data_IF_650266928310
#
_entry.id   IF_650266928310
#
_cell.length_a   1.000
_cell.length_b   1.000
_cell.length_c   1.000
_cell.angle_alpha   90.00
_cell.angle_beta   90.00
_cell.angle_gamma   90.00
#
_symmetry.space_group_name_H-M   'P 1'
#
loop_
_entity.id
_entity.type
_entity.pdbx_description
1 polymer ?
#
# COMPACT_ATOMS: atom_id res chain seq x y z
N UNK A 1 14.93 4.25 -1.09
CA UNK A 1 14.48 4.09 -2.26
C UNK A 1 15.33 4.06 -3.51
N UNK A 2 15.59 5.20 -3.54
CA UNK A 2 16.52 5.61 -4.72
C UNK A 2 18.16 4.82 -4.65
N UNK A 3 18.37 4.89 -3.75
CA UNK A 3 19.64 3.83 -3.41
C UNK A 3 19.93 2.59 -3.80
N UNK A 4 18.35 2.16 -3.08
CA UNK A 4 18.14 0.91 -2.98
C UNK A 4 18.23 0.45 -4.67
N UNK A 5 17.40 1.08 -5.50
CA UNK A 5 16.66 0.76 -6.74
C UNK A 5 18.63 0.87 -7.75
N UNK A 6 19.34 2.15 -7.36
CA UNK A 6 20.73 2.24 -8.12
C UNK A 6 21.01 0.71 -7.76
N UNK A 7 21.21 0.85 -6.48
CA UNK A 7 21.92 -0.70 -5.93
C UNK A 7 21.51 -1.86 -6.44
N UNK A 8 20.52 -2.31 -7.14
CA UNK A 8 19.41 -3.84 -7.16
C UNK A 8 19.80 -3.56 -9.26
N UNK A 9 20.54 -2.71 -9.21
CA UNK A 9 20.81 -2.82 -10.69
C UNK A 9 22.41 -3.21 -11.27
N UNK A 10 23.09 -3.18 -10.03
CA UNK A 10 24.36 -4.15 -10.09
C UNK A 10 24.08 -5.58 -10.48
N UNK A 11 25.01 -6.03 -11.09
CA UNK A 11 24.63 -7.28 -11.77
C UNK A 11 24.93 -8.39 -10.35
N UNK A 12 25.22 -8.50 -9.32
CA UNK A 12 25.45 -9.44 -8.38
C UNK A 12 24.13 -9.11 -7.34
N UNK A 13 23.73 -8.10 -6.91
CA UNK A 13 22.73 -7.60 -6.68
C UNK A 13 21.37 -8.05 -7.20
N UNK A 14 21.08 -8.11 -8.73
CA UNK A 14 20.69 -8.08 -9.79
C UNK A 14 20.40 -10.02 -9.77
N UNK A 15 20.98 -10.68 -9.42
CA UNK A 15 21.04 -11.86 -9.32
C UNK A 15 20.46 -12.33 -8.04
N UNK A 16 20.94 -12.05 -7.29
CA UNK A 16 20.72 -12.58 -5.77
C UNK A 16 19.04 -12.03 -5.59
N UNK A 17 18.75 -11.16 -6.53
CA UNK A 17 17.21 -10.39 -6.16
C UNK A 17 16.49 -11.03 -7.28
N UNK A 18 16.98 -12.09 -8.43
CA UNK A 18 15.97 -12.38 -9.49
C UNK A 18 16.14 -13.94 -8.73
N UNK A 19 16.85 -14.62 -7.87
CA UNK A 19 17.02 -16.18 -7.16
C UNK A 19 15.47 -16.23 -6.27
N UNK A 20 15.75 -14.95 -5.46
CA UNK A 20 14.90 -14.58 -4.21
C UNK A 20 13.05 -14.61 -4.61
N UNK A 21 13.47 -13.77 -6.21
CA UNK A 21 11.49 -13.44 -6.32
C UNK A 21 10.94 -14.80 -7.35
N UNK A 22 12.18 -15.93 -7.67
CA UNK A 22 11.73 -17.01 -8.73
C UNK A 22 11.85 -17.71 -7.45
N UNK A 23 11.90 -17.84 -6.47
CA UNK A 23 12.03 -19.04 -5.31
C UNK A 23 10.32 -18.53 -4.29
N UNK A 24 9.91 -17.53 -4.84
CA UNK A 24 8.77 -16.60 -3.42
C UNK A 24 7.60 -16.81 -4.86
N UNK A 25 8.02 -17.18 -5.88
CA UNK A 25 6.97 -16.43 -7.24
C UNK A 25 7.04 -17.47 -8.17
N UNK A 26 6.50 -18.52 -7.71
CA UNK A 26 6.46 -20.10 -8.40
C UNK A 26 5.50 -19.95 -9.07
N UNK A 27 5.01 -20.14 -10.39
CA UNK A 27 3.93 -20.37 -11.13
C UNK A 27 4.13 -21.86 -12.14
N UNK A 28 3.43 -22.74 -11.39
CA UNK A 28 3.68 -24.47 -11.92
C UNK A 28 1.97 -24.42 -12.70
N UNK A 29 1.92 -24.88 -14.00
CA UNK A 29 0.97 -25.04 -14.70
C UNK A 29 -0.45 -26.05 -13.90
N UNK A 30 0.01 -26.16 -12.61
CA UNK A 30 -1.26 -26.54 -12.09
C UNK A 30 -1.25 -26.08 -10.70
N UNK A 31 -0.43 -25.06 -10.15
CA UNK A 31 -1.03 -24.27 -9.17
C UNK A 31 -0.72 -22.37 -9.43
N UNK A 32 -1.92 -22.09 -8.72
CA UNK A 32 -1.56 -20.52 -8.66
C UNK A 32 -0.22 -20.25 -7.62
N UNK A 33 0.51 -19.10 -8.01
CA UNK A 33 1.62 -18.63 -7.15
C UNK A 33 1.25 -17.86 -5.54
N UNK A 34 -0.31 -17.48 -5.78
CA UNK A 34 -0.46 -17.01 -4.43
C UNK A 34 -1.99 -17.88 -3.89
N UNK A 35 -1.83 -18.53 -3.09
CA UNK A 35 -2.84 -19.36 -2.75
C UNK A 35 -3.97 -18.72 -1.13
N UNK A 36 -5.22 -18.94 -1.15
CA UNK A 36 -5.43 -18.63 -0.27
C UNK A 36 -6.37 -19.68 1.07
N UNK A 37 -5.65 -20.17 1.80
CA UNK A 37 -6.38 -20.95 3.20
C UNK A 37 -7.20 -20.28 4.14
N UNK A 38 -8.13 -20.77 4.02
CA UNK A 38 -9.56 -20.71 4.80
C UNK A 38 -9.60 -21.63 6.13
N UNK A 39 -9.04 -22.12 6.08
CA UNK A 39 -8.72 -23.90 6.95
C UNK A 39 -9.19 -23.09 8.61
N UNK A 40 -8.17 -22.50 8.71
CA UNK A 40 -8.17 -21.84 10.43
C UNK A 40 -9.59 -20.68 10.58
N UNK A 41 -10.53 -20.96 10.01
CA UNK A 41 -11.60 -19.56 9.86
C UNK A 41 -12.74 -20.14 10.14
N UNK A 42 -13.31 -20.27 11.23
CA UNK A 42 -14.52 -20.66 11.29
C UNK A 42 -16.01 -19.85 10.93
N UNK A 43 -15.46 -19.63 9.81
CA UNK A 43 -16.87 -19.27 9.50
C UNK A 43 -17.83 -19.55 8.21
N UNK A 44 -19.12 -19.87 7.73
CA UNK A 44 -20.00 -20.33 7.39
C UNK A 44 -19.33 -21.02 5.95
N UNK A 45 -19.42 -21.95 5.11
CA UNK A 45 -18.71 -21.88 3.60
C UNK A 45 -19.40 -20.64 2.37
N UNK A 46 -20.63 -20.49 2.90
CA UNK A 46 -21.28 -19.37 1.99
C UNK A 46 -20.43 -17.46 2.13
N UNK A 47 -19.76 -17.82 3.43
CA UNK A 47 -18.63 -16.53 3.89
C UNK A 47 -17.13 -17.00 3.11
N UNK A 48 -16.87 -17.79 2.94
CA UNK A 48 -15.40 -18.44 2.73
C UNK A 48 -15.38 -18.84 1.18
N UNK A 49 -16.47 -18.63 0.27
CA UNK A 49 -17.10 -19.36 -0.86
C UNK A 49 -16.81 -17.33 -1.31
N UNK A 50 -17.32 -16.42 -0.55
CA UNK A 50 -17.46 -14.91 -1.10
C UNK A 50 -16.01 -14.03 -0.74
N UNK A 51 -15.06 -14.69 -0.31
CA UNK A 51 -13.68 -14.60 0.40
C UNK A 51 -12.81 -14.73 -0.70
N UNK A 52 -13.21 -16.20 -1.10
CA UNK A 52 -12.43 -16.57 -1.96
C UNK A 52 -13.31 -15.85 -3.70
N UNK A 53 -14.21 -15.82 -3.96
CA UNK A 53 -14.51 -14.64 -5.32
C UNK A 53 -14.15 -13.54 -5.02
N UNK A 54 -13.75 -12.83 -3.85
CA UNK A 54 -13.45 -11.34 -3.56
C UNK A 54 -11.73 -11.56 -4.07
N UNK A 55 -10.95 -12.46 -3.56
CA UNK A 55 -9.68 -12.81 -3.40
C UNK A 55 -9.34 -12.73 -5.14
N UNK A 56 -9.78 -14.00 -5.96
CA UNK A 56 -9.78 -14.02 -7.32
C UNK A 56 -10.02 -12.65 -8.08
N UNK A 57 -10.92 -12.05 -7.80
CA UNK A 57 -10.74 -10.37 -8.26
C UNK A 57 -10.15 -9.74 -7.96
N UNK A 58 -9.37 -9.38 -6.97
CA UNK A 58 -8.58 -8.72 -6.33
C UNK A 58 -6.77 -9.20 -7.33
N UNK A 59 -6.77 -10.62 -7.53
CA UNK A 59 -5.79 -11.48 -8.70
C UNK A 59 -5.97 -10.51 -9.46
N UNK A 60 -7.30 -10.66 -9.97
CA UNK A 60 -7.42 -10.68 -11.82
C UNK A 60 -7.40 -8.60 -11.89
N UNK A 61 -7.76 -8.01 -10.76
CA UNK A 61 -7.59 -6.39 -10.89
C UNK A 61 -5.92 -6.14 -11.07
N UNK A 62 -4.65 -6.85 -10.25
CA UNK A 62 -3.47 -7.05 -9.92
C UNK A 62 -2.87 -7.02 -11.20
N UNK A 63 -3.64 -8.28 -12.10
CA UNK A 63 -3.03 -9.32 -12.86
C UNK A 63 -2.12 -9.58 -12.43
N UNK A 64 -1.97 -10.03 -11.59
CA UNK A 64 -1.19 -11.63 -10.62
C UNK A 64 -0.46 -12.34 -11.62
N UNK A 65 -0.89 -13.26 -12.19
CA UNK A 65 -0.84 -13.81 -12.69
C UNK A 65 0.58 -13.87 -14.33
N UNK A 66 0.66 -12.41 -14.32
CA UNK A 66 1.25 -11.89 -15.20
C UNK A 66 2.45 -11.19 -14.85
N UNK A 67 1.92 -10.31 -13.50
CA UNK A 67 2.87 -9.16 -13.05
C UNK A 67 3.46 -9.52 -11.75
N UNK A 68 2.93 -10.74 -11.40
CA UNK A 68 3.54 -11.29 -9.82
C UNK A 68 4.72 -10.89 -9.59
N UNK A 69 6.01 -11.44 -10.30
CA UNK A 69 7.21 -11.07 -10.35
C UNK A 69 7.90 -10.08 -10.03
N UNK A 70 7.16 -9.14 -11.21
CA UNK A 70 7.30 -7.07 -10.86
C UNK A 70 7.20 -6.93 -10.26
N UNK A 71 5.86 -7.10 -9.39
CA UNK A 71 4.99 -6.65 -8.07
C UNK A 71 6.24 -7.01 -7.04
N UNK A 72 6.56 -8.04 -7.19
CA UNK A 72 7.43 -8.85 -5.91
C UNK A 72 8.51 -7.98 -5.80
N UNK A 73 9.52 -7.62 -6.63
CA UNK A 73 10.47 -6.84 -7.32
C UNK A 73 10.21 -5.66 -6.59
N UNK A 74 9.29 -5.04 -7.24
CA UNK A 74 9.27 -3.88 -6.47
C UNK A 74 9.14 -3.83 -5.32
N UNK A 75 8.07 -4.23 -4.87
CA UNK A 75 7.82 -4.23 -3.04
C UNK A 75 9.01 -4.86 -2.32
N UNK A 76 9.80 -5.94 -2.69
CA UNK A 76 11.04 -6.24 -2.32
C UNK A 76 12.07 -5.17 -2.13
N UNK A 77 12.22 -4.50 -3.36
CA UNK A 77 13.11 -3.04 -3.81
C UNK A 77 12.72 -2.53 -2.51
N UNK A 78 11.70 -1.76 -3.33
CA UNK A 78 10.91 -0.46 -2.53
C UNK A 78 10.67 -0.73 -0.66
N UNK A 79 10.55 -1.56 -0.34
CA UNK A 79 10.37 -2.26 1.12
C UNK A 79 8.77 -1.55 1.13
N UNK A 80 8.26 -1.31 0.52
CA UNK A 80 6.55 -0.90 0.64
C UNK A 80 5.83 -0.55 -0.57
N UNK A 81 4.85 -0.77 -1.03
CA UNK A 81 4.33 -0.50 -2.02
C UNK A 81 2.80 -0.12 -1.93
N UNK A 82 2.34 1.20 -3.10
CA UNK A 82 1.11 1.95 -2.98
C UNK A 82 0.22 1.71 -4.26
N UNK A 83 -0.95 1.38 -3.70
CA UNK A 83 -2.10 1.05 -4.81
C UNK A 83 -3.31 1.98 -4.35
N UNK A 84 -3.74 3.01 -5.94
CA UNK A 84 -5.18 3.92 -5.52
C UNK A 84 -6.07 3.24 -6.15
N UNK A 85 -6.99 2.64 -5.13
CA UNK A 85 -8.55 1.88 -4.85
C UNK A 85 -9.35 3.17 -6.04
N UNK A 86 -9.77 2.74 -6.84
CA UNK A 86 -10.52 3.65 -8.39
C UNK A 86 -11.73 2.72 -8.19
N UNK A 87 -12.73 4.06 -8.09
CA UNK A 87 -14.28 3.62 -8.10
C UNK A 87 -15.19 3.84 -8.87
N UNK A 88 -15.69 3.62 -9.68
CA UNK A 88 -16.13 4.41 -11.09
C UNK A 88 -17.88 5.05 -10.16
N UNK A 89 -17.79 6.46 -10.18
CA UNK A 89 -18.65 7.63 -9.90
C UNK A 89 -20.06 7.02 -10.02
N UNK A 90 -20.18 6.49 -11.37
CA UNK A 90 -21.21 6.34 -11.96
C UNK A 90 -22.33 4.95 -11.53
N UNK A 91 -21.09 3.62 -11.21
CA UNK A 91 -21.82 2.64 -10.51
C UNK A 91 -20.92 1.98 -8.96
N UNK A 92 -20.89 2.70 -8.09
CA UNK A 92 -19.82 2.52 -6.87
C UNK A 92 -20.48 1.61 -6.40
N UNK A 93 -21.04 0.71 -6.30
CA UNK A 93 -21.96 -0.78 -6.07
C UNK A 93 -20.91 -1.80 -6.81
N UNK A 94 -20.32 -1.20 -7.86
CA UNK A 94 -19.49 -2.65 -9.04
C UNK A 94 -18.16 -2.56 -7.92
N UNK A 95 -17.66 -2.15 -6.69
CA UNK A 95 -16.57 -1.86 -6.00
C UNK A 95 -15.49 -1.41 -6.53
N UNK A 96 -14.26 -1.59 -6.49
CA UNK A 96 -12.87 -1.69 -7.10
C UNK A 96 -12.87 -1.46 -8.24
N UNK A 97 -12.78 -0.79 -9.45
CA UNK A 97 -12.61 -1.11 -10.57
C UNK A 97 -10.99 -1.27 -11.78
N UNK A 98 -10.15 -0.31 -10.60
CA UNK A 98 -8.55 -0.37 -11.02
C UNK A 98 -7.80 -0.30 -9.98
N UNK A 99 -6.84 -1.22 -9.97
CA UNK A 99 -5.59 -0.83 -9.08
C UNK A 99 -4.55 -0.29 -9.64
N UNK A 100 -4.59 0.86 -9.52
CA UNK A 100 -3.44 2.04 -9.81
C UNK A 100 -2.55 2.05 -9.15
N UNK A 101 -0.94 1.39 -9.51
CA UNK A 101 0.57 1.60 -8.49
C UNK A 101 0.79 3.04 -8.81
N UNK A 102 1.02 3.33 -7.24
CA UNK A 102 1.73 4.68 -7.29
C UNK A 102 3.26 4.26 -6.41
N UNK A 103 3.69 5.32 -7.51
CA UNK A 103 5.71 5.17 -6.79
C UNK A 103 5.49 6.13 -5.36
N UNK A 104 6.18 5.04 -4.77
CA UNK A 104 6.73 5.50 -3.69
C UNK A 104 7.62 6.48 -3.16
N UNK A 105 7.85 7.40 -4.41
CA UNK A 105 8.67 8.61 -3.80
C UNK A 105 7.68 9.69 -4.22
N UNK A 106 6.12 9.98 -5.19
CA UNK A 106 5.80 10.23 -4.84
C UNK A 106 4.54 10.01 -4.15
N UNK A 107 4.35 9.82 -3.14
CA UNK A 107 3.07 9.98 -2.06
C UNK A 107 3.86 9.69 -0.82
N UNK A 108 3.26 10.50 0.50
CA UNK A 108 3.49 10.51 1.74
C UNK A 108 2.13 10.22 2.64
N UNK A 109 2.38 9.64 3.77
CA UNK A 109 1.10 9.59 4.21
C UNK A 109 1.61 10.79 5.80
N UNK A 110 0.68 11.86 5.76
CA UNK A 110 0.55 12.81 6.41
C UNK A 110 -0.35 12.85 7.55
N UNK A 111 -0.06 13.05 8.97
CA UNK A 111 -0.92 12.71 10.24
C UNK A 111 -0.98 14.57 10.62
N UNK A 112 -2.06 14.88 10.77
CA UNK A 112 -1.71 16.66 11.35
C UNK A 112 -2.68 16.09 12.24
N UNK A 113 -2.40 17.46 13.55
CA UNK A 113 -3.03 17.15 14.89
C UNK A 113 -3.71 18.71 14.53
N UNK A 114 -4.99 18.71 14.66
CA UNK A 114 -6.02 19.84 14.72
C UNK A 114 -6.77 19.80 16.21
N UNK A 115 -6.06 21.39 17.02
CA UNK A 115 -6.74 21.63 17.97
C UNK A 115 -7.95 22.17 17.96
N UNK A 116 -8.69 21.59 18.25
CA UNK A 116 -10.30 21.75 18.17
C UNK A 116 -10.38 22.41 19.28
N UNK A 117 -11.05 24.00 19.31
CA UNK A 117 -12.04 24.23 20.29
C UNK A 117 -13.56 23.55 20.89
N UNK A 118 -13.82 23.19 21.83
CA UNK A 118 -14.96 22.32 22.26
C UNK A 118 -15.62 23.39 23.02
N UNK A 119 -16.41 24.20 22.43
CA UNK A 119 -17.99 24.99 22.63
C UNK A 119 -18.23 24.68 23.53
N UNK A 120 -18.39 25.54 24.99
CA UNK A 120 -19.15 25.16 26.15
C UNK A 120 -17.96 24.70 27.49
N UNK A 121 -16.96 24.67 27.26
CA UNK A 121 -15.87 24.26 28.45
C UNK A 121 -14.94 25.45 28.78
N UNK A 122 -14.36 25.30 30.02
CA UNK A 122 -13.36 25.99 30.59
C UNK A 122 -12.55 26.57 29.94
N UNK A 123 -11.82 27.19 29.70
CA UNK A 123 -10.81 27.45 28.56
C UNK A 123 -9.55 26.66 28.90
N UNK A 124 -9.30 25.97 29.89
CA UNK A 124 -8.43 25.10 30.37
C UNK A 124 -8.41 23.75 29.48
N UNK A 125 -9.84 23.60 29.33
CA UNK A 125 -10.25 22.27 28.64
C UNK A 125 -10.78 22.17 27.60
N UNK A 126 -10.89 23.48 26.90
CA UNK A 126 -11.27 23.35 25.51
C UNK A 126 -10.98 23.33 24.54
N UNK A 127 -9.72 22.57 24.80
CA UNK A 127 -8.94 21.89 23.58
C UNK A 127 -8.88 20.23 23.24
N UNK A 128 -9.64 19.74 22.23
CA UNK A 128 -9.61 18.32 21.61
C UNK A 128 -8.58 18.37 20.36
N UNK A 129 -7.44 17.66 20.70
CA UNK A 129 -6.69 16.88 19.90
C UNK A 129 -7.22 16.05 18.55
N UNK A 130 -7.51 16.74 17.21
CA UNK A 130 -8.64 15.82 16.35
C UNK A 130 -7.37 15.15 15.23
N UNK A 131 -7.14 13.90 15.00
CA UNK A 131 -6.47 13.47 14.40
C UNK A 131 -6.55 13.49 12.96
N UNK A 132 -5.99 14.20 12.02
CA UNK A 132 -6.32 13.78 10.67
C UNK A 132 -5.46 12.82 9.79
N UNK A 133 -5.65 11.96 9.25
CA UNK A 133 -4.46 11.14 8.35
C UNK A 133 -4.90 11.29 7.26
N UNK A 134 -4.08 11.60 5.88
CA UNK A 134 -4.32 11.51 4.83
C UNK A 134 -3.14 11.44 4.01
N UNK A 135 -3.24 11.19 2.44
CA UNK A 135 -1.99 11.10 1.87
C UNK A 135 -1.92 12.11 0.77
N UNK A 136 -0.62 12.46 0.28
CA UNK A 136 -0.23 13.73 -0.80
C UNK A 136 0.73 13.46 -1.66
N UNK A 137 0.18 12.89 -2.95
CA UNK A 137 0.22 13.05 -3.84
C UNK A 137 1.20 13.78 -4.74
N UNK A 138 1.85 14.08 -5.39
CA UNK A 138 2.75 14.62 -6.14
C UNK A 138 4.08 13.96 -7.15
N UNK A 139 3.16 14.62 -8.50
CA UNK A 139 3.62 13.70 -9.32
C UNK A 139 5.03 13.93 -9.85
N UNK A 140 5.97 14.91 -9.80
CA UNK A 140 7.13 15.13 -9.44
C UNK A 140 8.33 15.05 -8.20
N UNK A 141 7.14 14.34 -7.41
CA UNK A 141 7.71 13.59 -5.96
C UNK A 141 8.08 14.31 -5.14
N UNK A 142 7.70 13.90 -3.70
CA UNK A 142 7.88 14.55 -2.68
C UNK A 142 9.54 14.42 -2.14
N UNK A 143 9.46 15.56 -1.23
CA UNK A 143 11.08 15.90 -1.16
C UNK A 143 11.04 15.10 0.60
N UNK A 144 11.87 14.57 1.50
CA UNK A 144 11.85 13.69 2.50
C UNK A 144 11.12 14.65 3.47
N UNK A 145 12.11 15.95 3.48
CA UNK A 145 11.28 17.14 4.97
C UNK A 145 10.45 17.85 4.16
N UNK A 146 9.69 17.17 3.05
CA UNK A 146 8.24 17.94 3.03
C UNK A 146 7.28 18.12 3.99
N UNK A 147 6.30 18.61 4.74
CA UNK A 147 5.34 18.91 5.12
C UNK A 147 3.85 19.18 4.94
N UNK A 148 2.87 19.39 5.56
CA UNK A 148 1.66 19.27 5.07
C UNK A 148 1.31 20.50 4.00
N UNK A 149 2.12 21.44 3.51
CA UNK A 149 2.26 22.69 2.86
C UNK A 149 2.72 22.04 1.33
N UNK A 150 3.58 21.21 1.42
CA UNK A 150 4.05 20.27 -0.02
C UNK A 150 3.05 19.99 -0.85
N UNK A 151 2.87 21.07 -1.85
CA UNK A 151 1.82 21.09 -2.82
C UNK A 151 1.43 20.00 -3.77
N UNK A 152 0.46 19.24 -3.67
CA UNK A 152 0.03 17.92 -3.98
C UNK A 152 -1.16 17.86 -4.15
N UNK A 153 -2.08 16.80 -4.85
CA UNK A 153 -3.10 16.52 -4.68
C UNK A 153 -3.22 15.46 -3.33
N UNK A 154 -4.20 15.68 -1.84
CA UNK A 154 -4.67 15.33 -1.33
C UNK A 154 -5.70 14.23 -1.37
N UNK A 155 -5.28 13.22 -0.99
CA UNK A 155 -5.94 11.60 -1.12
C UNK A 155 -6.43 11.22 -0.02
N UNK A 156 -7.50 10.36 0.23
CA UNK A 156 -8.14 9.72 1.54
C UNK A 156 -7.57 8.70 2.40
N UNK A 157 -7.36 8.19 3.02
CA UNK A 157 -6.67 6.86 3.84
C UNK A 157 -7.02 6.04 2.96
N UNK A 158 -8.16 6.18 2.66
CA UNK A 158 -9.37 4.61 2.22
C UNK A 158 -8.93 4.45 1.01
N UNK A 159 -9.03 5.65 0.50
CA UNK A 159 -8.68 5.67 -1.16
C UNK A 159 -7.11 4.78 -1.52
N UNK A 160 -6.33 4.20 -0.73
CA UNK A 160 -5.01 3.75 -0.65
C UNK A 160 -4.94 2.96 -0.05
N UNK A 161 -4.12 1.73 -0.52
CA UNK A 161 -3.86 0.44 -0.03
C UNK A 161 -2.37 0.50 -0.01
N UNK A 162 -2.06 0.35 1.06
CA UNK A 162 -0.84 0.59 1.43
C UNK A 162 -0.08 -1.25 2.22
N UNK A 163 0.96 -1.38 1.54
CA UNK A 163 2.01 -2.71 1.83
C UNK A 163 3.18 -2.84 2.21
N UNK A 164 3.30 -2.37 3.57
CA UNK A 164 4.50 -2.02 3.73
C UNK A 164 5.36 -3.63 4.15
N UNK A 165 7.01 -3.77 4.33
CA UNK A 165 7.93 -4.86 4.11
C UNK A 165 7.82 -5.32 5.53
N UNK A 166 7.15 -4.53 6.69
CA UNK A 166 7.28 -4.99 7.94
C UNK A 166 8.64 -4.71 8.81
N UNK A 167 9.73 -4.04 8.04
CA UNK A 167 10.57 -3.97 8.69
C UNK A 167 10.48 -2.59 8.55
N UNK A 168 10.89 -1.93 10.06
CA UNK A 168 10.79 -0.56 10.50
C UNK A 168 11.53 -0.20 11.49
N UNK A 169 12.36 0.79 11.21
CA UNK A 169 13.08 1.49 11.58
C UNK A 169 12.84 1.96 13.22
N UNK A 170 13.32 1.59 14.50
CA UNK A 170 12.81 1.13 16.23
C UNK A 170 13.10 3.15 15.93
N UNK A 171 13.94 3.78 15.73
CA UNK A 171 14.44 4.99 16.27
C UNK A 171 13.52 6.26 15.25
N UNK A 172 13.39 5.95 14.02
CA UNK A 172 12.84 7.55 13.36
C UNK A 172 10.97 6.51 13.07
N UNK A 173 10.90 5.28 13.38
CA UNK A 173 9.45 5.00 13.36
C UNK A 173 9.41 4.92 11.98
N UNK A 174 10.30 4.57 11.25
CA UNK A 174 9.98 4.70 9.73
C UNK A 174 9.84 3.35 8.86
N UNK A 175 9.10 2.75 7.74
CA UNK A 175 9.13 1.59 7.31
C UNK A 175 10.53 1.54 6.62
N UNK A 176 11.53 0.90 6.46
CA UNK A 176 11.96 0.18 6.12
C UNK A 176 12.18 -0.13 4.60
N UNK A 177 13.29 0.31 3.84
CA UNK A 177 13.02 -0.23 2.43
C UNK A 177 14.26 -1.44 2.45
#
# INVERSE_FOLDING_TARGET
IRRYREVSLHPECDLAIEDIISEAIVSNENQQSVQLDLSKIEYSESIKKKIRESFIEVLKLLNFDIKGHDIFRRWYVDGRMYYHKIIDKDSPRLGITELRYIDPRKIKKIREVRKQRTDGMPSSFAFENKFQEYYIFNEKGIHPTATSNAGGLRIATDAISFCPSGLVDQQANQVLS
#
